data_IF_985230366771
#
_entry.id   IF_985230366771
#
_cell.length_a   1.000
_cell.length_b   1.000
_cell.length_c   1.000
_cell.angle_alpha   90.00
_cell.angle_beta   90.00
_cell.angle_gamma   90.00
#
_symmetry.space_group_name_H-M   'P 1'
#
loop_
_entity.id
_entity.type
_entity.pdbx_description
1 polymer ?
#
# COMPACT_ATOMS: atom_id res chain seq x y z
N UNK A 1 -21.56 -11.50 3.94
CA UNK A 1 -21.08 -12.17 3.15
C UNK A 1 -20.70 -12.96 4.48
N UNK A 2 -21.05 -14.19 4.18
CA UNK A 2 -20.33 -15.34 5.46
C UNK A 2 -18.97 -15.32 4.76
N UNK A 3 -18.30 -15.69 5.34
CA UNK A 3 -16.55 -16.08 4.87
C UNK A 3 -16.94 -17.83 5.67
N UNK A 4 -17.51 -18.80 4.07
CA UNK A 4 -17.28 -19.93 4.51
C UNK A 4 -15.85 -20.06 4.41
N UNK A 5 -14.81 -20.17 5.98
CA UNK A 5 -13.61 -20.85 5.98
C UNK A 5 -13.78 -22.17 6.68
N UNK A 6 -12.73 -23.24 6.28
CA UNK A 6 -13.10 -24.76 6.83
C UNK A 6 -13.51 -24.29 8.05
N UNK A 7 -14.37 -24.84 8.99
CA UNK A 7 -14.49 -24.97 10.73
C UNK A 7 -13.48 -25.22 11.04
N UNK A 8 -12.82 -24.49 11.63
CA UNK A 8 -11.32 -24.81 12.11
C UNK A 8 -11.58 -25.52 13.39
N UNK A 9 -10.98 -26.90 13.63
CA UNK A 9 -11.12 -27.46 14.77
C UNK A 9 -10.06 -27.28 15.48
N UNK A 10 -10.20 -26.45 16.72
CA UNK A 10 -8.88 -25.60 17.84
C UNK A 10 -9.43 -26.14 19.06
N UNK A 11 -8.86 -26.76 20.14
CA UNK A 11 -8.99 -26.46 21.52
C UNK A 11 -8.07 -25.65 22.16
N UNK A 12 -8.59 -25.58 22.97
CA UNK A 12 -7.79 -24.15 24.42
C UNK A 12 -8.02 -24.64 25.70
N UNK A 13 -6.74 -24.69 26.08
CA UNK A 13 -7.01 -25.28 27.99
C UNK A 13 -6.88 -23.59 28.68
N UNK A 14 -7.60 -24.12 29.68
CA UNK A 14 -7.80 -22.77 30.73
C UNK A 14 -5.99 -21.48 30.78
N UNK A 15 -6.52 -20.44 30.14
CA UNK A 15 -5.17 -19.97 30.30
C UNK A 15 -4.26 -19.76 29.06
N UNK A 16 -4.29 -21.21 27.67
CA UNK A 16 -3.81 -20.88 26.87
C UNK A 16 -4.37 -20.23 25.92
N UNK A 17 -3.26 -19.34 25.16
CA UNK A 17 -3.70 -18.80 24.12
C UNK A 17 -2.34 -19.39 22.97
N UNK A 18 -3.56 -19.76 21.66
CA UNK A 18 -3.45 -19.87 20.33
C UNK A 18 -3.58 -18.46 19.36
N UNK A 19 -2.49 -18.86 18.25
CA UNK A 19 -2.62 -18.08 17.25
C UNK A 19 -3.12 -19.06 15.87
N UNK A 20 -4.34 -18.55 15.40
CA UNK A 20 -5.27 -19.31 14.33
C UNK A 20 -4.75 -18.20 13.32
N UNK A 21 -4.46 -18.89 12.07
CA UNK A 21 -4.29 -17.86 10.49
C UNK A 21 -5.35 -19.12 9.62
N UNK A 22 -5.85 -18.43 8.90
CA UNK A 22 -6.66 -18.90 7.59
C UNK A 22 -6.65 -18.00 6.60
N UNK A 23 -6.68 -18.81 5.40
CA UNK A 23 -6.33 -18.40 4.16
C UNK A 23 -7.68 -17.71 3.48
N UNK A 24 -7.76 -16.46 3.34
CA UNK A 24 -8.59 -15.50 2.64
C UNK A 24 -8.96 -15.84 1.27
N UNK A 25 -10.25 -16.20 0.56
CA UNK A 25 -9.99 -16.88 -0.71
C UNK A 25 -11.64 -16.85 -1.35
N UNK A 26 -11.61 -16.80 -2.47
CA UNK A 26 -12.92 -16.42 -3.54
C UNK A 26 -13.37 -15.46 -3.53
N UNK A 27 -12.70 -14.51 -3.24
CA UNK A 27 -13.46 -12.96 -3.09
C UNK A 27 -12.14 -11.93 -3.51
N UNK A 28 -12.78 -11.03 -4.20
CA UNK A 28 -11.99 -9.95 -4.54
C UNK A 28 -11.61 -8.80 -2.90
N UNK A 29 -10.01 -9.04 -3.19
CA UNK A 29 -9.54 -8.21 -1.81
C UNK A 29 -9.87 -6.73 -1.74
N UNK A 30 -10.01 -5.81 -2.93
CA UNK A 30 -10.29 -4.47 -3.07
C UNK A 30 -11.88 -4.74 -2.08
N UNK A 31 -12.60 -5.23 -2.78
CA UNK A 31 -14.05 -5.25 -2.09
C UNK A 31 -13.80 -5.53 -0.15
N UNK A 32 -13.22 -5.88 0.22
CA UNK A 32 -12.82 -6.28 1.37
C UNK A 32 -12.47 -5.05 1.91
N UNK A 33 -11.59 -4.39 1.65
CA UNK A 33 -11.01 -2.99 1.94
C UNK A 33 -12.17 -2.16 2.31
N UNK A 34 -11.81 -1.80 4.01
CA UNK A 34 -13.02 -1.01 4.57
C UNK A 34 -13.83 -1.65 5.14
N UNK A 35 -13.94 -2.99 4.78
CA UNK A 35 -15.63 -3.67 5.35
C UNK A 35 -15.22 -4.02 6.57
N UNK A 36 -16.21 -3.93 7.51
CA UNK A 36 -16.59 -4.70 8.48
C UNK A 36 -16.56 -5.86 8.54
N UNK A 37 -15.87 -7.10 9.18
CA UNK A 37 -15.53 -8.49 9.31
C UNK A 37 -15.54 -8.35 10.73
N UNK A 38 -16.88 -9.71 10.73
CA UNK A 38 -17.46 -10.08 11.98
C UNK A 38 -16.87 -11.46 12.23
N UNK A 39 -15.56 -11.88 12.85
CA UNK A 39 -15.11 -12.71 13.89
C UNK A 39 -16.62 -13.87 14.48
N UNK A 40 -17.08 -14.73 14.12
CA UNK A 40 -17.48 -15.56 15.21
C UNK A 40 -17.16 -16.97 15.72
N UNK A 41 -16.73 -16.80 17.48
CA UNK A 41 -16.64 -17.73 18.09
C UNK A 41 -17.13 -18.76 18.30
N UNK A 42 -17.51 -20.28 18.09
CA UNK A 42 -18.66 -20.81 19.18
C UNK A 42 -17.64 -22.14 19.24
N UNK A 43 -18.08 -22.93 20.90
CA UNK A 43 -18.01 -24.02 20.69
C UNK A 43 -19.33 -24.90 21.02
N UNK A 44 -20.64 -24.28 20.18
CA UNK A 44 -21.51 -25.29 19.97
C UNK A 44 -22.38 -24.99 21.24
N UNK A 45 -22.06 -24.38 22.32
CA UNK A 45 -23.08 -23.93 23.01
C UNK A 45 -23.26 -22.57 23.41
N UNK A 46 -22.30 -21.55 23.40
CA UNK A 46 -21.78 -20.38 23.33
C UNK A 46 -21.64 -20.03 22.35
N UNK A 47 -21.40 -18.75 21.77
CA UNK A 47 -20.95 -17.61 20.88
C UNK A 47 -20.62 -16.77 21.43
N UNK A 48 -18.99 -16.11 21.05
CA UNK A 48 -18.00 -14.45 20.92
C UNK A 48 -18.55 -14.33 19.95
N UNK A 49 -18.62 -13.08 19.75
CA UNK A 49 -18.71 -12.17 18.44
C UNK A 49 -17.52 -11.06 18.56
N UNK A 50 -16.71 -10.84 17.54
CA UNK A 50 -15.88 -9.71 17.52
C UNK A 50 -15.78 -9.07 16.15
N UNK A 51 -16.06 -7.42 15.80
CA UNK A 51 -15.67 -7.06 14.78
C UNK A 51 -14.71 -6.46 14.20
N UNK A 52 -14.66 -6.07 13.48
CA UNK A 52 -12.98 -5.52 12.74
C UNK A 52 -13.51 -5.12 11.74
N UNK A 53 -12.70 -3.36 11.71
CA UNK A 53 -12.79 -3.17 10.47
C UNK A 53 -11.50 -3.40 9.39
N UNK A 54 -11.43 -4.19 8.14
CA UNK A 54 -9.99 -4.54 7.58
C UNK A 54 -9.54 -3.04 7.27
N UNK A 55 -7.94 -2.54 7.11
CA UNK A 55 -7.75 -2.02 6.43
C UNK A 55 -6.53 -2.74 5.33
N UNK A 56 -7.37 -3.17 4.12
CA UNK A 56 -6.24 -3.76 3.16
C UNK A 56 -5.73 -3.10 2.05
N UNK A 57 -4.88 -3.18 1.70
CA UNK A 57 -3.99 -2.51 0.28
C UNK A 57 -3.73 -3.48 -0.19
N UNK A 58 -4.31 -4.02 -1.30
CA UNK A 58 -4.15 -5.31 -2.35
C UNK A 58 -2.83 -5.23 -3.03
N UNK A 59 -2.16 -5.60 -2.97
CA UNK A 59 -0.58 -5.88 -3.44
C UNK A 59 -0.94 -7.28 -4.42
N UNK A 60 -1.07 -6.82 -5.88
CA UNK A 60 -1.45 -8.11 -6.54
C UNK A 60 -0.60 -9.01 -7.29
N UNK A 61 0.03 -9.78 -7.49
CA UNK A 61 0.89 -10.81 -7.62
C UNK A 61 0.28 -10.80 -9.37
N UNK A 62 1.83 -10.62 -10.17
CA UNK A 62 1.46 -10.71 -11.62
C UNK A 62 2.36 -11.43 -12.46
N UNK A 63 1.41 -12.31 -13.35
CA UNK A 63 2.19 -13.63 -13.90
C UNK A 63 2.76 -12.82 -15.40
N UNK A 64 2.85 -11.76 -15.46
CA UNK A 64 3.54 -11.08 -16.50
C UNK A 64 4.19 -9.85 -16.25
N UNK A 65 5.20 -9.38 -16.17
CA UNK A 65 6.16 -7.99 -15.90
C UNK A 65 4.83 -6.58 -16.10
N UNK A 66 4.93 -5.53 -15.29
CA UNK A 66 4.05 -4.51 -15.88
C UNK A 66 5.16 -3.96 -17.21
N UNK A 67 4.16 -3.32 -17.73
CA UNK A 67 5.02 -2.08 -18.88
C UNK A 67 5.62 -0.74 -17.94
N UNK A 68 6.82 -0.60 -18.27
CA UNK A 68 7.30 1.05 -17.46
C UNK A 68 7.15 1.99 -18.69
N UNK A 69 6.04 2.68 -18.59
CA UNK A 69 5.71 3.28 -19.90
C UNK A 69 4.97 4.97 -19.28
N UNK A 70 4.36 4.56 -18.37
CA UNK A 70 3.58 5.54 -18.28
C UNK A 70 2.02 5.66 -18.44
N UNK A 71 1.69 4.41 -19.14
CA UNK A 71 0.08 4.13 -19.51
C UNK A 71 -0.58 3.40 -18.47
N UNK A 72 -1.56 3.64 -17.64
CA UNK A 72 -2.05 3.05 -16.64
C UNK A 72 -3.63 2.62 -17.19
N UNK A 73 -3.68 2.02 -18.18
CA UNK A 73 -4.78 1.40 -18.57
C UNK A 73 -4.72 0.15 -17.90
N UNK A 74 -3.66 -0.67 -18.19
CA UNK A 74 -3.60 -2.10 -17.28
C UNK A 74 -3.67 -2.27 -16.25
N UNK A 75 -3.36 -0.75 -15.38
CA UNK A 75 -3.79 -0.81 -13.86
C UNK A 75 -5.23 -0.20 -13.46
N UNK A 76 -6.06 0.18 -14.36
CA UNK A 76 -7.16 0.74 -14.26
C UNK A 76 -8.46 -0.60 -14.33
N UNK A 77 -7.74 -1.70 -14.68
CA UNK A 77 -8.80 -2.81 -14.45
C UNK A 77 -9.10 -3.46 -13.20
N UNK A 78 -8.45 -2.76 -12.26
CA UNK A 78 -9.37 -2.63 -11.03
C UNK A 78 -9.46 -1.57 -10.09
N UNK A 79 -9.83 -1.47 -8.76
CA UNK A 79 -10.14 0.24 -8.14
C UNK A 79 -8.88 0.10 -7.87
N UNK A 80 -8.27 1.62 -7.73
CA UNK A 80 -7.03 2.16 -7.26
C UNK A 80 -7.05 1.54 -5.51
N UNK A 81 -5.80 0.81 -4.46
CA UNK A 81 -6.05 0.15 -3.51
C UNK A 81 -5.65 1.62 -2.48
N UNK A 82 -5.00 2.89 -3.27
CA UNK A 82 -4.63 3.95 -2.55
C UNK A 82 -5.01 5.27 -3.33
N UNK A 83 -6.24 5.71 -2.02
CA UNK A 83 -7.21 7.09 -2.87
C UNK A 83 -6.12 8.36 -1.48
N UNK A 84 -5.87 9.17 -2.05
CA UNK A 84 -5.51 10.32 -1.40
C UNK A 84 -6.22 11.31 -1.93
N UNK A 85 -7.38 11.78 -1.33
CA UNK A 85 -8.02 12.84 -2.03
C UNK A 85 -8.70 13.77 -0.93
N UNK A 86 -8.71 13.37 0.50
CA UNK A 86 -9.95 14.02 1.57
C UNK A 86 -8.05 14.80 2.03
N UNK A 87 -9.28 15.68 2.86
CA UNK A 87 -8.44 17.18 3.84
C UNK A 87 -8.15 16.45 4.72
N UNK A 88 -8.50 15.45 5.59
CA UNK A 88 -7.51 14.35 6.72
C UNK A 88 -6.36 13.85 6.30
N UNK A 89 -6.26 13.51 4.90
CA UNK A 89 -4.76 13.43 5.02
C UNK A 89 -3.55 13.57 4.64
N UNK A 90 -3.88 15.39 4.73
CA UNK A 90 -2.69 16.38 3.96
C UNK A 90 -2.18 17.18 5.24
N UNK A 91 -1.18 16.97 5.81
CA UNK A 91 -0.05 17.07 6.58
C UNK A 91 0.65 18.44 6.56
N UNK A 92 0.88 19.41 7.18
CA UNK A 92 0.63 19.07 8.86
C UNK A 92 -0.91 19.59 8.91
N UNK A 93 -1.02 20.95 8.07
CA UNK A 93 -2.36 21.41 8.27
C UNK A 93 -3.55 21.03 7.54
N UNK A 94 -3.21 20.53 5.87
CA UNK A 94 -4.02 20.87 4.78
C UNK A 94 -4.80 22.43 4.74
N UNK A 95 -4.57 23.52 5.40
CA UNK A 95 -4.90 24.78 5.45
C UNK A 95 -5.29 24.76 3.93
N UNK A 96 -3.82 24.90 3.13
CA UNK A 96 -3.77 25.37 1.49
C UNK A 96 -4.55 24.35 0.79
N UNK A 97 -5.27 23.05 1.26
CA UNK A 97 -5.34 22.25 0.04
C UNK A 97 -7.09 22.27 -0.01
N UNK A 98 -7.19 22.50 -1.62
CA UNK A 98 -8.17 23.16 -2.20
C UNK A 98 -9.56 21.96 -2.28
N UNK A 99 -9.53 20.82 -2.50
CA UNK A 99 -9.85 19.79 -3.17
C UNK A 99 -9.45 18.81 -3.44
N UNK A 100 -9.78 17.47 -4.02
CA UNK A 100 -8.95 16.77 -5.04
C UNK A 100 -8.98 17.22 -5.97
N UNK A 101 -9.67 18.28 -6.94
CA UNK A 101 -8.91 19.12 -8.12
C UNK A 101 -7.94 20.13 -7.82
N UNK A 102 -7.32 20.14 -6.62
CA UNK A 102 -6.00 20.71 -5.90
C UNK A 102 -4.65 19.70 -6.48
N UNK A 103 -4.85 19.00 -5.22
CA UNK A 103 -3.88 17.81 -4.85
C UNK A 103 -4.97 16.44 -4.72
N UNK A 104 -4.27 15.39 -5.80
CA UNK A 104 -5.13 14.06 -5.25
C UNK A 104 -4.13 12.49 -5.89
N UNK A 105 -4.17 11.68 -5.16
CA UNK A 105 -3.30 10.62 -6.04
C UNK A 105 -3.93 9.09 -5.87
N UNK A 106 -4.76 8.43 -7.03
CA UNK A 106 -4.78 7.25 -7.34
C UNK A 106 -3.86 6.47 -7.20
N UNK A 107 -3.26 5.37 -6.79
CA UNK A 107 -2.47 4.58 -7.00
C UNK A 107 -2.90 2.70 -6.72
N UNK A 108 -2.29 2.13 -7.25
CA UNK A 108 -2.04 0.91 -7.67
C UNK A 108 -0.56 -0.28 -7.36
N UNK A 109 -0.81 -1.00 -6.51
CA UNK A 109 0.75 -2.08 -5.73
C UNK A 109 0.34 -3.50 -6.76
N UNK A 110 1.39 -3.80 -7.44
CA UNK A 110 1.62 -4.84 -7.75
C UNK A 110 3.22 -5.49 -7.97
N UNK A 111 3.51 -7.13 -7.46
CA UNK A 111 4.42 -7.71 -7.34
C UNK A 111 4.40 -8.60 -8.55
N UNK A 112 6.18 -9.17 -8.85
CA UNK A 112 5.84 -10.58 -9.51
C UNK A 112 7.43 -11.39 -8.70
N UNK A 113 8.30 -12.08 -9.25
CA UNK A 113 9.18 -12.61 -8.57
C UNK A 113 10.73 -12.14 -8.37
N UNK A 114 10.34 -10.69 -9.10
CA UNK A 114 11.58 -9.84 -9.66
C UNK A 114 11.63 -9.02 -8.98
N UNK A 115 10.03 -7.72 -9.44
CA UNK A 115 9.93 -6.84 -8.78
C UNK A 115 8.48 -6.18 -8.16
N UNK A 116 8.88 -5.18 -7.01
CA UNK A 116 7.87 -4.45 -6.82
C UNK A 116 7.19 -3.31 -7.60
N UNK A 117 6.00 -3.19 -7.78
CA UNK A 117 5.37 -2.27 -9.09
C UNK A 117 4.63 -1.46 -8.24
N UNK A 118 4.76 0.13 -8.45
CA UNK A 118 4.13 1.07 -8.06
C UNK A 118 3.37 1.87 -8.96
N UNK A 119 2.55 2.24 -9.35
CA UNK A 119 1.64 2.90 -10.52
C UNK A 119 1.03 4.02 -10.01
N UNK A 120 1.12 5.05 -10.58
CA UNK A 120 -0.15 6.19 -9.68
C UNK A 120 -0.56 7.27 -10.84
N UNK A 121 -1.60 7.93 -10.68
CA UNK A 121 -2.33 9.10 -10.85
C UNK A 121 -2.30 9.62 -10.16
N UNK A 122 -1.53 11.05 -10.63
CA UNK A 122 -1.22 12.09 -9.73
C UNK A 122 -2.05 13.17 -10.57
N UNK A 123 -2.51 14.29 -9.81
CA UNK A 123 -3.52 15.40 -10.21
C UNK A 123 -2.92 16.77 -8.77
N UNK A 124 -2.20 17.08 -9.67
CA UNK A 124 -1.78 18.79 -9.46
C UNK A 124 -1.78 19.67 -9.80
N UNK A 125 -2.31 21.05 -9.25
CA UNK A 125 -2.74 22.38 -10.23
C UNK A 125 -1.81 23.13 -8.91
N UNK A 126 -1.26 22.83 -8.41
CA UNK A 126 0.26 23.93 -7.78
C UNK A 126 1.14 23.94 -8.78
N UNK A 127 0.87 25.65 -8.42
CA UNK A 127 2.32 26.71 -9.41
C UNK A 127 3.38 26.49 -8.21
N UNK A 128 4.26 26.14 -8.84
CA UNK A 128 5.72 26.39 -8.05
C UNK A 128 6.89 25.08 -8.14
N UNK A 129 8.21 25.40 -9.05
CA UNK A 129 8.98 24.50 -8.97
C UNK A 129 9.81 24.58 -7.96
N UNK A 130 9.83 25.22 -6.43
CA UNK A 130 10.79 25.61 -5.89
C UNK A 130 10.91 24.89 -4.72
N UNK A 131 10.59 23.59 -4.40
CA UNK A 131 10.30 22.41 -3.63
C UNK A 131 9.84 20.85 -4.67
N UNK A 132 10.26 20.96 -5.44
CA UNK A 132 9.98 20.26 -6.69
C UNK A 132 9.18 18.51 -6.65
N UNK A 133 7.83 18.68 -6.92
CA UNK A 133 6.63 17.35 -6.43
C UNK A 133 7.81 15.74 -6.74
N UNK A 134 7.34 15.15 -5.22
CA UNK A 134 7.50 14.06 -5.41
C UNK A 134 7.09 13.03 -4.94
N UNK A 135 7.19 12.00 -5.08
CA UNK A 135 5.99 10.44 -4.63
C UNK A 135 7.43 9.96 -3.38
N UNK A 136 7.10 9.72 -2.32
CA UNK A 136 8.26 8.75 -1.21
C UNK A 136 7.20 7.67 -0.80
N UNK A 137 7.98 6.44 -0.62
CA UNK A 137 7.63 5.30 -0.28
C UNK A 137 8.52 4.45 0.76
N UNK A 138 8.16 4.74 2.13
CA UNK A 138 8.95 3.52 3.01
C UNK A 138 8.99 2.17 2.81
N UNK A 139 9.99 1.66 3.01
CA UNK A 139 9.98 0.01 2.83
C UNK A 139 10.85 -0.26 4.01
N UNK A 140 10.07 -1.13 4.91
CA UNK A 140 10.61 -1.91 5.96
C UNK A 140 10.37 -3.54 5.95
N UNK A 141 11.34 -4.14 6.03
CA UNK A 141 11.37 -5.63 6.07
C UNK A 141 10.62 -6.73 7.01
N UNK A 142 11.14 -5.79 8.33
CA UNK A 142 10.77 -6.32 9.90
C UNK A 142 9.41 -5.62 10.28
N UNK A 143 9.00 -4.46 9.03
CA UNK A 143 7.63 -3.96 9.75
C UNK A 143 8.03 -2.41 11.56
N UNK A 144 8.98 -3.12 11.51
CA UNK A 144 9.75 -1.87 12.70
C UNK A 144 10.07 -0.72 12.51
N UNK A 145 9.67 0.39 12.88
CA UNK A 145 10.00 1.89 12.31
C UNK A 145 11.70 2.00 12.64
N UNK A 146 11.91 1.46 13.12
CA UNK A 146 13.51 1.36 13.37
C UNK A 146 14.59 0.96 12.22
N UNK A 147 14.45 0.11 11.05
CA UNK A 147 15.36 -0.37 10.17
C UNK A 147 14.36 -0.16 8.54
N UNK A 148 14.10 1.30 7.87
CA UNK A 148 13.38 1.08 6.75
C UNK A 148 14.59 2.08 5.78
N UNK A 149 14.11 2.07 4.23
CA UNK A 149 14.85 2.64 3.44
C UNK A 149 13.20 3.43 2.63
N UNK A 150 13.83 4.88 2.63
CA UNK A 150 12.80 5.65 1.82
C UNK A 150 13.12 5.61 0.34
N UNK A 151 12.50 5.80 -0.56
CA UNK A 151 12.58 5.61 -1.70
C UNK A 151 11.95 6.89 -2.18
N UNK A 152 12.02 7.62 -3.24
CA UNK A 152 11.66 8.88 -3.23
C UNK A 152 11.84 9.04 -4.79
N UNK A 153 10.91 9.13 -5.10
CA UNK A 153 10.80 9.31 -7.05
C UNK A 153 10.76 10.86 -7.13
N UNK A 154 11.36 11.97 -8.12
CA UNK A 154 11.19 13.56 -8.36
C UNK A 154 11.57 13.43 -9.55
N UNK A 155 11.08 14.62 -9.86
CA UNK A 155 11.56 15.01 -11.40
C UNK A 155 13.14 15.98 -10.75
N UNK A 156 14.06 15.93 -11.07
CA UNK A 156 15.59 16.52 -11.04
C UNK A 156 15.67 17.27 -12.35
N UNK A 157 15.74 18.94 -12.35
CA UNK A 157 16.27 19.45 -13.38
C UNK A 157 17.36 19.23 -14.16
N UNK A 158 17.17 18.72 -15.17
CA UNK A 158 16.83 19.22 -16.20
C UNK A 158 15.32 18.11 -16.52
N UNK A 159 14.67 18.16 -15.54
CA UNK A 159 13.30 17.05 -15.94
C UNK A 159 13.04 15.43 -16.07
N UNK A 160 14.91 15.24 -15.49
CA UNK A 160 14.77 14.09 -15.70
C UNK A 160 14.32 13.14 -14.65
N UNK A 161 13.40 11.86 -14.86
CA UNK A 161 13.14 11.18 -12.93
C UNK A 161 13.95 10.54 -12.54
N UNK A 162 14.13 10.73 -11.06
CA UNK A 162 15.10 10.39 -10.57
C UNK A 162 14.55 9.72 -9.35
N UNK A 163 15.06 8.57 -8.83
CA UNK A 163 14.98 7.67 -7.59
C UNK A 163 16.00 8.08 -6.43
N UNK A 164 15.88 8.49 -5.61
CA UNK A 164 16.65 8.52 -4.57
C UNK A 164 16.31 7.40 -3.22
N UNK A 165 17.29 6.78 -2.53
CA UNK A 165 17.33 5.93 -1.40
C UNK A 165 17.34 6.62 -0.22
N UNK A 166 16.43 7.03 0.79
CA UNK A 166 17.11 7.40 2.05
C UNK A 166 17.24 6.10 3.01
N UNK A 167 17.64 6.49 3.99
CA UNK A 167 17.62 5.08 4.98
C UNK A 167 17.75 5.42 6.56
N UNK A 168 16.49 5.34 7.09
CA UNK A 168 16.59 5.21 8.37
C UNK A 168 16.93 4.01 9.03
N UNK A 169 17.96 3.86 10.32
CA UNK A 169 18.05 2.47 10.97
C UNK A 169 19.10 1.99 11.03
N UNK A 170 19.86 0.77 11.65
CA UNK A 170 21.04 0.31 11.48
C UNK A 170 20.95 -1.35 10.87
N UNK A 171 22.01 -1.45 10.14
CA UNK A 171 22.31 -2.65 9.58
C UNK A 171 21.40 -3.39 8.50
N UNK A 172 21.22 -2.77 7.53
CA UNK A 172 20.68 -3.34 6.27
C UNK A 172 21.43 -3.71 4.81
N UNK A 173 22.26 -3.39 4.91
CA UNK A 173 23.93 -3.77 3.98
C UNK A 173 22.80 -2.37 2.62
N UNK A 174 22.37 -1.96 2.23
CA UNK A 174 21.94 -1.27 1.73
C UNK A 174 22.41 0.24 2.04
N UNK A 175 22.74 1.33 0.90
CA UNK A 175 23.60 2.36 1.29
C UNK A 175 22.43 3.63 0.78
N UNK A 176 22.41 4.44 1.10
CA UNK A 176 21.73 6.07 0.83
C UNK A 176 22.24 6.30 -0.58
N UNK A 177 21.41 6.86 -1.35
CA UNK A 177 21.99 7.25 -2.75
C UNK A 177 21.06 7.04 -3.92
N UNK A 178 21.62 7.82 -5.82
CA UNK A 178 20.86 7.61 -6.64
C UNK A 178 20.64 6.01 -6.86
N UNK A 179 19.34 5.30 -6.92
CA UNK A 179 19.07 4.13 -7.83
C UNK A 179 19.28 3.94 -9.41
N UNK A 180 20.29 3.58 -9.65
CA UNK A 180 19.83 3.30 -11.80
C UNK A 180 19.50 1.87 -12.34
N UNK A 181 19.01 1.68 -10.99
CA UNK A 181 18.86 -0.19 -11.29
C UNK A 181 17.42 -0.60 -11.46
N UNK A 182 17.13 0.93 -11.90
CA UNK A 182 15.35 0.78 -11.64
C UNK A 182 14.87 1.35 -13.10
N UNK A 183 13.84 1.08 -14.12
CA UNK A 183 13.21 1.12 -14.77
C UNK A 183 12.19 2.65 -14.38
N UNK A 184 12.01 3.55 -15.33
CA UNK A 184 11.12 4.48 -14.43
C UNK A 184 10.89 5.75 -15.49
N UNK A 185 9.65 5.73 -16.01
CA UNK A 185 9.16 6.91 -16.15
C UNK A 185 8.46 7.97 -15.81
N UNK A 186 8.37 8.79 -16.00
CA UNK A 186 7.23 9.85 -15.35
C UNK A 186 6.70 11.11 -16.50
N UNK A 187 5.39 10.93 -16.75
CA UNK A 187 4.62 11.39 -17.98
C UNK A 187 3.79 12.38 -17.59
#
# INVERSE_FOLDING_TARGET
>A
MTLANPELDYSLEPGETKRVSFALSGFDLSALSHSDVELVLSDGEEEARYSATLELLPCRYRAAPAAIDGDLQEWKRADPCVVLDQRALVYPDGSTWKGPDDLSVRAWLGWDKDFFYFAAEVKDQGEGLWNGDGLEMAFSASGAGDDYSDVSLSLSEPGSPRLYRYRGGKNSGLKPGVINEAPLVIT
#
